data_IF_482073398742
#
_entry.id   IF_482073398742
#
_cell.length_a   1.000
_cell.length_b   1.000
_cell.length_c   1.000
_cell.angle_alpha   90.00
_cell.angle_beta   90.00
_cell.angle_gamma   90.00
#
_symmetry.space_group_name_H-M   'P 1'
#
loop_
_entity.id
_entity.type
_entity.pdbx_description
1 polymer ?
#
# COMPACT_ATOMS: atom_id res chain seq x y z
N UNK A 1 -9.08 10.93 -15.79
CA UNK A 1 -8.62 9.63 -15.95
C UNK A 1 -8.21 9.09 -14.54
N UNK A 2 -9.41 8.74 -13.70
CA UNK A 2 -8.86 7.90 -12.66
C UNK A 2 -8.67 6.38 -13.39
N UNK A 3 -7.08 6.03 -13.26
CA UNK A 3 -6.59 5.12 -13.79
C UNK A 3 -7.68 3.72 -13.22
N UNK A 4 -7.77 2.73 -14.20
CA UNK A 4 -8.69 1.83 -14.02
C UNK A 4 -7.63 0.38 -13.33
N UNK A 5 -6.58 0.98 -12.83
CA UNK A 5 -5.64 -0.48 -12.10
C UNK A 5 -5.83 0.21 -10.39
N UNK A 6 -6.59 1.09 -10.11
CA UNK A 6 -6.85 1.01 -8.86
C UNK A 6 -8.20 0.24 -8.30
N UNK A 7 -9.00 -0.58 -9.24
CA UNK A 7 -10.16 -1.19 -8.44
C UNK A 7 -9.36 -2.58 -7.99
N UNK A 8 -8.45 -2.81 -7.66
CA UNK A 8 -8.15 -3.97 -6.68
C UNK A 8 -7.60 -3.35 -5.63
N UNK A 9 -8.10 -4.03 -4.63
CA UNK A 9 -7.87 -3.34 -3.08
C UNK A 9 -6.79 -3.95 -2.63
N UNK A 10 -5.79 -3.24 -2.67
CA UNK A 10 -4.25 -3.26 -1.76
C UNK A 10 -3.99 -3.46 -0.52
N UNK A 11 -3.58 -4.40 0.03
CA UNK A 11 -3.38 -4.53 1.32
C UNK A 11 -1.61 -4.99 1.92
N UNK A 12 -1.40 -3.96 3.03
CA UNK A 12 -0.16 -4.12 3.66
C UNK A 12 -0.35 -4.43 5.10
N UNK A 13 0.78 -4.59 6.00
CA UNK A 13 0.80 -4.79 7.26
C UNK A 13 1.81 -3.70 7.91
N UNK A 14 1.00 -3.00 8.84
CA UNK A 14 1.65 -1.78 9.68
C UNK A 14 3.20 -2.08 10.49
N UNK A 15 2.99 -3.48 10.66
CA UNK A 15 4.37 -4.25 10.67
C UNK A 15 5.33 -4.19 10.06
N UNK A 16 5.50 -3.83 8.52
CA UNK A 16 6.29 -3.32 7.41
C UNK A 16 6.72 -2.36 7.57
N UNK A 17 5.70 -0.95 8.28
CA UNK A 17 6.64 0.17 8.19
C UNK A 17 7.09 0.55 9.27
N UNK A 18 6.94 0.52 10.20
CA UNK A 18 7.03 0.67 11.58
C UNK A 18 6.83 1.98 11.58
N UNK A 19 7.03 2.29 13.02
CA UNK A 19 6.67 4.18 13.36
C UNK A 19 5.38 4.55 13.66
N UNK A 20 5.03 5.53 13.88
CA UNK A 20 3.47 6.08 14.58
C UNK A 20 2.99 4.97 13.40
N UNK A 21 1.30 5.51 14.00
CA UNK A 21 0.54 5.09 13.15
C UNK A 21 0.02 6.20 12.09
N UNK A 22 -0.63 5.60 10.84
CA UNK A 22 -0.70 6.33 9.50
C UNK A 22 -2.20 7.30 9.60
N UNK A 23 -2.09 8.47 9.04
CA UNK A 23 -3.21 9.21 9.11
C UNK A 23 -3.63 9.30 7.93
N UNK A 24 -4.84 10.01 8.07
CA UNK A 24 -6.02 10.12 6.78
C UNK A 24 -5.35 11.16 5.95
N UNK A 25 -4.91 11.15 4.49
CA UNK A 25 -4.50 11.93 3.84
C UNK A 25 -2.70 11.70 3.86
N UNK A 26 -2.05 11.12 4.25
CA UNK A 26 -0.67 10.82 4.77
C UNK A 26 -0.49 10.05 3.01
N UNK A 27 0.87 10.97 2.39
CA UNK A 27 1.18 10.06 0.79
C UNK A 27 2.25 9.23 1.47
N UNK A 28 1.77 8.17 0.88
CA UNK A 28 3.22 7.20 1.13
C UNK A 28 3.39 6.30 -0.78
N UNK A 29 4.61 6.14 -0.77
CA UNK A 29 5.17 5.35 -1.86
C UNK A 29 5.22 3.81 -1.80
N UNK A 30 4.78 2.74 -2.49
CA UNK A 30 4.75 1.74 -2.55
C UNK A 30 4.86 0.60 -4.05
N UNK A 31 5.66 -0.81 -3.37
CA UNK A 31 5.20 -1.06 -5.16
C UNK A 31 4.27 -2.55 -4.90
N UNK A 32 3.32 -2.72 -6.23
CA UNK A 32 2.77 -3.59 -5.88
C UNK A 32 2.64 -5.29 -6.35
N UNK A 33 3.23 -6.01 -5.58
CA UNK A 33 3.21 -7.65 -5.84
C UNK A 33 2.22 -8.81 -5.84
N UNK A 34 2.17 -9.87 -6.61
CA UNK A 34 1.10 -10.50 -6.29
C UNK A 34 1.67 -11.79 -5.25
N UNK A 35 0.62 -12.17 -4.41
CA UNK A 35 0.59 -13.03 -3.20
C UNK A 35 -0.64 -13.69 -3.75
N UNK A 36 -0.33 -14.79 -2.92
CA UNK A 36 -1.58 -16.41 -3.15
C UNK A 36 -2.84 -15.44 -2.72
N UNK A 37 -3.15 -14.07 -1.90
CA UNK A 37 -4.25 -14.00 -1.01
C UNK A 37 -4.71 -12.55 -2.16
N UNK A 38 -4.17 -12.59 -3.17
CA UNK A 38 -3.97 -11.32 -4.00
C UNK A 38 -3.09 -10.49 -4.17
N UNK A 39 -3.22 -9.17 -4.99
CA UNK A 39 -1.73 -8.02 -4.99
C UNK A 39 -1.97 -7.51 -3.46
N UNK A 40 -0.33 -6.99 -3.22
CA UNK A 40 -0.02 -6.81 -1.63
C UNK A 40 0.79 -5.32 -2.35
N UNK A 41 0.71 -4.82 -1.06
CA UNK A 41 1.55 -3.42 -0.96
C UNK A 41 3.23 -4.00 -0.67
N UNK A 42 4.03 -3.42 -0.77
CA UNK A 42 5.84 -4.39 -0.57
C UNK A 42 6.39 -2.70 -0.63
N UNK A 43 7.74 -2.87 0.25
CA UNK A 43 8.80 -1.71 -0.20
C UNK A 43 7.84 -0.29 0.63
N UNK A 44 6.75 -0.47 1.48
CA UNK A 44 6.29 1.10 1.55
C UNK A 44 6.71 2.16 2.59
N UNK A 45 6.83 2.89 1.61
CA UNK A 45 7.69 4.21 2.37
C UNK A 45 6.47 5.43 2.44
N UNK A 46 6.85 6.42 3.87
CA UNK A 46 6.46 7.22 3.97
C UNK A 46 6.81 8.84 2.74
N UNK A 47 6.36 9.53 2.12
CA UNK A 47 7.05 10.41 1.39
C UNK A 47 6.82 11.69 1.99
#
# INVERSE_FOLDING_TARGET
METEDADEDVFFHMEDIGGPDLEEGQELEFEIEQAPKGPRAKNVTRL
#
